data_IF_044860373897
#
_entry.id   IF_044860373897
#
_cell.length_a   1.000
_cell.length_b   1.000
_cell.length_c   1.000
_cell.angle_alpha   90.00
_cell.angle_beta   90.00
_cell.angle_gamma   90.00
#
_symmetry.space_group_name_H-M   'P 1'
#
loop_
_entity.id
_entity.type
_entity.pdbx_description
1 polymer ?
#
# COMPACT_ATOMS: atom_id res chain seq x y z
N UNK A 1 -16.19 12.54 8.79
CA UNK A 1 -14.87 12.11 8.80
C UNK A 1 -14.02 13.08 9.15
N UNK A 2 -12.77 12.68 8.89
CA UNK A 2 -11.88 14.05 9.20
C UNK A 2 -11.21 14.32 7.64
N UNK A 3 -11.34 15.82 8.28
CA UNK A 3 -11.01 16.92 6.89
C UNK A 3 -9.54 16.13 5.69
N UNK A 4 -9.09 15.36 6.05
CA UNK A 4 -8.19 14.49 5.53
C UNK A 4 -8.15 13.72 4.81
N UNK A 5 -9.27 12.96 5.09
CA UNK A 5 -9.82 11.53 4.07
C UNK A 5 -10.41 12.00 3.06
N UNK A 6 -10.34 11.44 1.49
CA UNK A 6 -11.16 11.47 0.40
C UNK A 6 -11.61 9.86 0.07
N UNK A 7 -12.75 10.11 -0.14
CA UNK A 7 -13.59 8.53 -0.53
C UNK A 7 -13.73 9.06 -1.87
N UNK A 8 -14.33 10.25 -2.38
CA UNK A 8 -14.64 10.74 -3.81
C UNK A 8 -14.16 9.98 -5.16
N UNK A 9 -13.87 9.07 -5.10
CA UNK A 9 -12.96 8.52 -6.25
C UNK A 9 -14.42 7.27 -6.98
N UNK A 10 -13.80 7.32 -8.26
CA UNK A 10 -14.48 6.20 -9.51
C UNK A 10 -13.69 5.17 -9.55
N UNK A 11 -14.14 4.00 -9.65
CA UNK A 11 -13.43 2.64 -9.67
C UNK A 11 -12.30 3.36 -11.05
N UNK A 12 -12.59 3.91 -12.40
CA UNK A 12 -11.55 4.14 -13.40
C UNK A 12 -10.65 5.13 -12.49
N UNK A 13 -11.12 6.35 -11.75
CA UNK A 13 -9.85 6.91 -11.40
C UNK A 13 -9.34 6.19 -10.21
N UNK A 14 -9.09 5.35 -9.16
CA UNK A 14 -8.55 4.55 -8.73
C UNK A 14 -7.90 2.94 -9.72
N UNK A 15 -8.01 2.69 -10.95
CA UNK A 15 -7.90 1.92 -11.95
C UNK A 15 -6.38 2.99 -12.27
N UNK A 16 -6.58 3.83 -12.68
CA UNK A 16 -5.65 5.02 -13.23
C UNK A 16 -4.55 5.05 -12.17
N UNK A 17 -4.55 5.15 -10.81
CA UNK A 17 -3.48 5.35 -10.00
C UNK A 17 -3.00 3.51 -9.62
N UNK A 18 -3.86 3.00 -9.71
CA UNK A 18 -3.13 1.79 -9.44
C UNK A 18 -2.70 0.97 -10.59
N UNK A 19 -2.81 1.60 -11.64
CA UNK A 19 -1.57 0.90 -12.93
C UNK A 19 -0.32 2.05 -12.90
N UNK A 20 -0.40 3.03 -12.18
CA UNK A 20 0.48 3.97 -12.01
C UNK A 20 1.45 3.16 -10.70
N UNK A 21 0.79 2.88 -9.89
CA UNK A 21 1.91 1.87 -8.64
C UNK A 21 2.45 0.83 -9.41
N UNK A 22 1.60 -0.26 -10.03
CA UNK A 22 1.81 -1.46 -10.96
C UNK A 22 3.35 -1.20 -11.66
N UNK A 23 3.09 -0.36 -12.25
CA UNK A 23 3.74 0.21 -13.39
C UNK A 23 5.34 0.23 -12.58
N UNK A 24 5.05 1.13 -11.85
CA UNK A 24 6.59 1.60 -10.92
C UNK A 24 7.07 0.00 -10.16
N UNK A 25 6.19 -0.98 -10.06
CA UNK A 25 6.63 -1.74 -9.25
C UNK A 25 6.96 -2.78 -10.11
N UNK A 26 6.29 -3.28 -11.48
CA UNK A 26 7.33 -3.74 -12.83
C UNK A 26 8.62 -3.30 -12.76
N UNK A 27 8.34 -2.13 -13.48
CA UNK A 27 9.72 -1.65 -13.52
C UNK A 27 10.69 -1.63 -12.10
N UNK A 28 10.72 -2.38 -11.36
CA UNK A 28 12.01 -2.40 -9.68
C UNK A 28 11.52 -0.50 -9.38
N UNK A 29 10.97 0.08 -9.77
CA UNK A 29 10.91 1.85 -9.83
C UNK A 29 10.10 2.34 -8.08
N UNK A 30 10.15 0.82 -7.06
CA UNK A 30 9.31 1.11 -5.76
C UNK A 30 10.23 0.62 -4.51
N UNK A 31 9.84 0.83 -3.24
CA UNK A 31 10.46 1.13 -2.52
C UNK A 31 9.24 0.79 -1.05
N UNK A 32 9.40 -0.58 -0.28
CA UNK A 32 8.47 -0.51 1.14
C UNK A 32 9.66 0.47 2.62
N UNK A 33 8.94 0.71 2.84
CA UNK A 33 9.68 1.81 4.01
C UNK A 33 9.78 0.97 5.08
N UNK A 34 10.95 0.92 5.70
CA UNK A 34 12.26 -0.36 6.60
C UNK A 34 12.70 0.64 7.55
N UNK A 35 12.06 1.71 7.73
CA UNK A 35 13.04 2.39 9.08
C UNK A 35 12.79 1.68 10.56
N UNK A 36 13.17 2.94 11.65
CA UNK A 36 12.40 2.38 12.97
C UNK A 36 11.31 3.22 13.62
N UNK A 37 10.89 3.87 12.24
CA UNK A 37 9.29 4.58 12.49
C UNK A 37 8.15 3.25 11.69
N UNK A 38 9.00 2.16 11.26
CA UNK A 38 8.20 1.41 10.40
C UNK A 38 8.40 0.09 10.78
N UNK A 39 8.19 -0.26 11.96
CA UNK A 39 8.61 -1.69 12.62
C UNK A 39 7.38 -2.83 12.55
N UNK A 40 6.25 -2.13 11.96
CA UNK A 40 4.85 -2.96 11.92
C UNK A 40 5.36 -3.32 9.85
N UNK A 41 5.71 -2.62 9.23
CA UNK A 41 6.28 -3.22 7.95
C UNK A 41 7.64 -4.48 8.01
N UNK A 42 8.51 -3.86 8.29
CA UNK A 42 9.48 -4.90 9.35
C UNK A 42 8.99 -6.66 9.82
N UNK A 43 7.79 -6.06 10.87
CA UNK A 43 7.39 -6.81 10.91
C UNK A 43 6.70 -7.90 10.02
N UNK A 44 5.76 -7.50 9.21
CA UNK A 44 5.30 -7.94 8.56
C UNK A 44 5.71 -9.07 7.74
N UNK A 45 7.12 -8.53 7.41
CA UNK A 45 7.75 -9.29 6.13
C UNK A 45 8.74 -10.52 6.93
N UNK A 46 8.93 -10.50 7.85
CA UNK A 46 9.58 -11.01 8.89
C UNK A 46 8.20 -12.70 9.46
N UNK A 47 7.38 -12.16 9.66
CA UNK A 47 6.02 -12.82 10.10
C UNK A 47 6.01 -13.91 9.03
N UNK A 48 6.02 -13.17 7.63
CA UNK A 48 5.35 -14.11 6.62
C UNK A 48 6.70 -14.77 5.51
N UNK A 49 8.25 -14.47 5.69
CA UNK A 49 9.41 -14.50 5.31
C UNK A 49 8.68 -13.90 3.89
N UNK A 50 8.38 -12.69 3.56
CA UNK A 50 8.22 -12.32 2.51
C UNK A 50 9.33 -11.59 1.92
N UNK A 51 10.30 -12.42 1.06
CA UNK A 51 10.98 -11.85 0.22
C UNK A 51 11.14 -11.45 -1.00
N UNK A 52 11.25 -10.50 -1.33
CA UNK A 52 11.51 -9.68 -2.82
C UNK A 52 10.08 -10.02 -3.70
N UNK A 53 10.18 -11.19 -3.89
CA UNK A 53 9.28 -11.34 -4.84
C UNK A 53 7.77 -11.54 -4.40
N UNK A 54 7.92 -12.10 -3.26
CA UNK A 54 6.61 -12.19 -2.57
C UNK A 54 6.11 -10.60 -2.04
N UNK A 55 7.18 -10.09 -1.76
CA UNK A 55 6.48 -8.12 -2.01
C UNK A 55 5.77 -7.69 -3.14
N UNK A 56 6.51 -7.91 -4.13
CA UNK A 56 6.43 -7.66 -5.42
C UNK A 56 4.81 -8.72 -5.84
N UNK A 57 5.03 -9.61 -5.28
CA UNK A 57 3.64 -10.32 -5.72
C UNK A 57 2.64 -9.73 -5.42
N UNK A 58 2.57 -9.47 -4.14
CA UNK A 58 1.23 -8.96 -2.81
C UNK A 58 0.88 -7.57 -3.79
N UNK A 59 1.93 -6.79 -3.87
CA UNK A 59 1.84 -5.20 -4.89
C UNK A 59 1.36 -5.28 -5.62
N UNK A 60 1.62 -6.18 -7.04
CA UNK A 60 1.33 -6.52 -8.07
C UNK A 60 -0.69 -6.70 -7.96
N UNK A 61 -1.11 -7.78 -6.74
CA UNK A 61 -2.25 -8.63 -6.90
C UNK A 61 -2.71 -7.39 -6.83
N UNK A 62 -2.91 -6.59 -5.75
CA UNK A 62 -3.73 -5.37 -5.27
C UNK A 62 -4.74 -5.18 -6.57
N UNK A 63 -5.95 -5.65 -6.10
CA UNK A 63 -7.24 -4.69 -6.99
C UNK A 63 -7.91 -3.61 -6.88
N UNK A 64 -8.60 -2.76 -7.43
CA UNK A 64 -9.33 -1.44 -7.65
C UNK A 64 -10.49 -1.57 -6.34
N UNK A 65 -11.18 -2.28 -6.34
CA UNK A 65 -11.71 -3.22 -5.05
C UNK A 65 -11.23 -3.23 -3.84
N UNK A 66 -9.81 -3.20 -3.62
CA UNK A 66 -8.97 -3.11 -2.51
C UNK A 66 -8.88 -1.47 -2.09
N UNK A 67 -8.99 -1.10 -2.50
CA UNK A 67 -9.05 0.51 -2.45
C UNK A 67 -9.76 1.21 -1.33
N UNK A 68 -9.57 1.92 -0.49
CA UNK A 68 -10.29 2.55 0.63
C UNK A 68 -10.49 3.65 1.10
N UNK A 69 -9.12 4.45 0.63
CA UNK A 69 -9.15 5.96 0.80
C UNK A 69 -7.97 6.55 0.22
N UNK A 70 -7.79 8.05 -0.48
CA UNK A 70 -6.83 8.94 -0.49
C UNK A 70 -6.80 9.45 0.77
N UNK A 71 -5.54 10.32 1.39
CA UNK A 71 -5.16 11.10 2.24
C UNK A 71 -4.54 12.07 1.93
N UNK A 72 -3.95 13.24 2.78
CA UNK A 72 -3.31 13.95 2.64
C UNK A 72 -1.97 13.98 3.44
N UNK A 73 -1.18 14.08 3.23
CA UNK A 73 0.02 13.71 4.16
C UNK A 73 0.06 14.77 5.41
N UNK A 74 0.43 14.61 6.51
CA UNK A 74 -0.05 15.47 7.70
C UNK A 74 1.64 15.57 8.13
N UNK A 75 2.90 15.25 7.69
CA UNK A 75 3.65 15.45 7.80
C UNK A 75 4.73 16.66 7.28
N UNK A 76 4.97 17.58 8.52
CA UNK A 76 5.74 19.03 8.11
C UNK A 76 6.70 19.02 6.73
N UNK A 77 6.26 19.66 5.71
CA UNK A 77 7.50 19.63 4.60
C UNK A 77 6.32 19.12 3.23
N UNK A 78 5.86 18.52 3.60
CA UNK A 78 4.66 17.23 2.62
C UNK A 78 3.43 17.02 2.58
N UNK A 79 2.75 18.11 3.09
CA UNK A 79 1.63 18.63 2.75
C UNK A 79 0.92 18.69 1.63
N UNK A 80 1.88 18.85 0.32
CA UNK A 80 1.14 18.98 -0.69
C UNK A 80 0.87 16.99 -1.45
N UNK A 81 1.68 16.11 -0.64
CA UNK A 81 1.40 14.72 -1.25
C UNK A 81 0.37 14.25 -0.53
N UNK A 82 -0.05 13.17 -1.96
CA UNK A 82 -1.77 12.38 -1.75
C UNK A 82 -1.09 11.16 -1.50
N UNK A 83 -1.64 10.10 -0.28
CA UNK A 83 -1.10 8.73 0.07
C UNK A 83 -2.70 8.27 -0.11
N UNK A 84 -2.22 7.05 -1.00
CA UNK A 84 -3.46 6.16 -1.63
C UNK A 84 -3.67 4.65 -0.32
N UNK A 85 -4.69 4.99 -0.27
CA UNK A 85 -4.59 3.59 0.65
C UNK A 85 -5.34 1.80 0.14
N UNK A 86 -4.83 0.88 0.40
CA UNK A 86 -5.83 0.14 -0.56
C UNK A 86 -5.34 -1.05 0.78
N UNK A 87 -6.23 -2.29 1.17
CA UNK A 87 -6.26 -2.91 1.91
C UNK A 87 -6.34 -4.63 1.32
N UNK A 88 -5.46 -5.04 0.30
CA UNK A 88 -5.50 -6.66 -0.10
C UNK A 88 -5.90 -7.58 1.30
N UNK A 89 -6.56 -8.99 0.65
CA UNK A 89 -6.67 -9.88 1.43
C UNK A 89 -6.14 -10.80 1.18
N UNK A 90 -5.16 -11.55 1.32
CA UNK A 90 -4.11 -12.38 1.06
C UNK A 90 -4.02 -13.59 2.17
N UNK A 91 -3.99 -14.88 1.65
CA UNK A 91 -3.66 -15.99 2.22
C UNK A 91 -1.74 -16.16 2.51
N UNK A 92 -1.44 -16.02 3.61
CA UNK A 92 -0.10 -16.25 3.47
C UNK A 92 0.63 -17.18 4.52
N UNK A 93 1.57 -17.65 4.28
CA UNK A 93 2.18 -18.31 5.27
C UNK A 93 3.11 -18.05 6.02
N UNK A 94 3.17 -18.39 7.67
CA UNK A 94 3.69 -17.70 8.76
C UNK A 94 5.04 -18.38 8.40
N UNK A 95 5.73 -18.01 9.57
CA UNK A 95 7.04 -18.55 9.70
C UNK A 95 7.31 -20.02 9.97
N UNK A 96 6.25 -20.26 11.03
CA UNK A 96 5.94 -21.96 11.26
C UNK A 96 5.06 -22.85 10.23
N UNK A 97 4.99 -22.35 8.41
CA UNK A 97 4.03 -22.92 8.08
C UNK A 97 2.55 -23.05 7.99
N UNK A 98 2.27 -22.39 9.11
CA UNK A 98 1.12 -22.28 9.18
C UNK A 98 -0.34 -21.19 8.14
N UNK A 99 -1.11 -21.74 7.68
CA UNK A 99 -1.57 -20.74 6.61
C UNK A 99 -2.39 -19.92 7.29
N UNK A 100 -2.35 -18.34 7.09
CA UNK A 100 -3.34 -17.13 7.61
C UNK A 100 -4.23 -16.45 6.52
N UNK A 101 -5.21 -15.91 6.87
CA UNK A 101 -6.01 -14.54 5.83
C UNK A 101 -5.50 -13.66 6.43
N UNK A 102 -5.16 -13.25 5.90
CA UNK A 102 -4.24 -11.68 6.23
C UNK A 102 -5.30 -10.43 5.25
N UNK A 103 -5.77 -9.45 6.00
CA UNK A 103 -5.38 -8.08 5.46
C UNK A 103 -4.48 -7.86 5.60
N UNK A 104 -3.90 -7.19 4.58
CA UNK A 104 -2.34 -6.63 4.62
C UNK A 104 -3.04 -4.79 4.35
N UNK A 105 -2.49 -4.39 5.58
CA UNK A 105 -2.98 -2.28 4.91
C UNK A 105 -1.52 -2.09 4.43
N UNK A 106 -2.18 -1.44 3.23
CA UNK A 106 -0.77 -0.63 2.31
C UNK A 106 -1.14 0.70 2.14
N UNK A 107 -0.15 1.65 2.03
CA UNK A 107 -0.42 3.33 1.86
C UNK A 107 0.67 3.06 1.20
N UNK A 108 0.43 4.07 -0.04
CA UNK A 108 1.68 4.52 -1.30
C UNK A 108 1.92 5.33 -1.25
N UNK A 109 2.85 6.55 -1.45
CA UNK A 109 2.76 7.66 -2.00
C UNK A 109 3.87 7.51 -3.01
N UNK A 110 2.84 8.22 -4.53
CA UNK A 110 3.62 8.43 -5.99
C UNK A 110 4.26 9.42 -6.04
N UNK A 111 5.45 9.59 -6.45
CA UNK A 111 6.89 10.66 -6.68
C UNK A 111 6.88 10.69 -7.88
N UNK A 112 6.35 11.58 -9.16
CA UNK A 112 6.66 12.22 -9.96
C UNK A 112 8.00 13.38 -10.26
N UNK A 113 8.39 13.13 -10.87
CA UNK A 113 9.51 14.01 -11.04
C UNK A 113 9.96 14.11 -12.71
N UNK A 114 9.26 15.01 -13.39
CA UNK A 114 9.66 14.50 -15.14
C UNK A 114 9.10 13.92 -15.51
N UNK A 115 9.45 13.18 -16.00
CA UNK A 115 9.28 11.93 -16.87
C UNK A 115 9.97 10.14 -15.95
N UNK A 116 10.27 10.82 -14.71
CA UNK A 116 10.42 9.81 -13.80
C UNK A 116 9.68 9.41 -12.52
N UNK A 117 8.60 8.15 -12.00
CA UNK A 117 8.00 7.71 -11.75
C UNK A 117 8.51 7.19 -10.56
N UNK A 118 8.53 7.04 -9.22
CA UNK A 118 8.73 5.84 -8.12
C UNK A 118 7.29 5.97 -7.07
N UNK A 119 7.66 4.54 -6.38
CA UNK A 119 6.38 4.57 -5.66
C UNK A 119 7.33 4.31 -4.31
N UNK A 120 6.70 5.06 -3.00
CA UNK A 120 6.89 4.45 -1.83
C UNK A 120 5.72 3.78 -1.11
N UNK A 121 5.77 2.68 -0.83
CA UNK A 121 4.84 1.84 0.02
C UNK A 121 5.07 2.29 1.70
N UNK A 122 4.70 3.42 2.59
CA UNK A 122 5.29 3.99 3.64
C UNK A 122 4.62 2.87 4.64
N UNK A 123 2.82 2.46 4.12
CA UNK A 123 2.83 1.74 4.91
C UNK A 123 2.89 0.17 3.80
N UNK A 124 2.96 -1.04 4.91
CA UNK A 124 3.06 -2.43 4.18
C UNK A 124 2.97 -3.76 5.50
N UNK A 125 1.87 -3.63 6.40
CA UNK A 125 1.52 -3.90 7.60
C UNK A 125 0.19 -5.17 7.75
N UNK A 126 0.23 -6.10 8.64
CA UNK A 126 -1.52 -6.63 8.94
C UNK A 126 -2.33 -5.33 9.19
N UNK A 127 -3.42 -5.38 8.97
CA UNK A 127 -4.55 -4.85 9.56
C UNK A 127 -4.21 -4.44 10.58
N UNK A 128 -4.40 -3.16 11.50
CA UNK A 128 -4.35 -2.87 13.08
C UNK A 128 -5.55 -2.71 13.52
N UNK A 129 -5.97 -1.85 12.37
CA UNK A 129 -7.39 -0.75 12.74
C UNK A 129 -8.79 -0.93 11.80
N UNK A 130 -9.67 -0.66 12.44
CA UNK A 130 -10.77 -0.73 11.13
C UNK A 130 -10.54 -0.09 10.14
N UNK A 131 -10.90 -0.29 9.06
CA UNK A 131 -11.07 0.09 7.42
C UNK A 131 -12.62 -0.45 6.79
N UNK A 132 -12.76 0.65 5.82
CA UNK A 132 -14.16 0.96 5.17
C UNK A 132 -13.54 0.80 2.95
N UNK A 133 -13.68 0.40 3.16
CA UNK A 133 -13.31 -0.52 1.31
C UNK A 133 -14.47 0.50 0.83
N UNK A 134 -14.08 1.29 -0.32
CA UNK A 134 -14.75 2.41 -0.71
C UNK A 134 -15.97 1.68 -1.93
N UNK A 135 -15.17 0.50 -2.46
CA UNK A 135 -15.88 -0.54 -3.28
C UNK A 135 -16.77 -1.61 -2.97
N UNK A 136 -16.61 -2.40 -1.34
CA UNK A 136 -17.36 -3.43 -1.14
C UNK A 136 -18.37 -2.83 -0.06
#
# INVERSE_FOLDING_TARGET
>A
MSEHYNQDYTKEEVDVILQKIKDCVNNNRYTISQNENRKENIQLINDYRLDIKKQKEILLSIAVTDFCHSLNNINPGFEHEILYVFCPQRTLFNVFGEEEFVDIYTKFNIIEYGDNKRVIAVSFHKRNKPIDYLFR
#
